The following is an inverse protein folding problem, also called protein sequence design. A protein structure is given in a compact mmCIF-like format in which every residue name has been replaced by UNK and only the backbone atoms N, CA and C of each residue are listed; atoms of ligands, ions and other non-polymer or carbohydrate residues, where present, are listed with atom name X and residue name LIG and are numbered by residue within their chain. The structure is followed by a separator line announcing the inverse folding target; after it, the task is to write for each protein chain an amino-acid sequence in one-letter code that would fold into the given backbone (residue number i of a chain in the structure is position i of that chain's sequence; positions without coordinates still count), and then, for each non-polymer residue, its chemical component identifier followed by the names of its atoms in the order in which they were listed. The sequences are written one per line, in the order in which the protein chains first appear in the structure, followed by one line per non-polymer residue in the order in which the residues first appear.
data_IF_336899544805
#
_entry.id   IF_336899544805
#
_cell.length_a   1.000
_cell.length_b   1.000
_cell.length_c   1.000
_cell.angle_alpha   90.00
_cell.angle_beta   90.00
_cell.angle_gamma   90.00
#
_symmetry.space_group_name_H-M   'P 1'
#
loop_
_entity.id
_entity.type
_entity.pdbx_description
1 polymer ?
#
# COMPACT_ATOMS: atom_id res chain seq x y z
N UNK A 1 -5.00 84.26 41.35
CA UNK A 1 -4.23 83.32 41.36
C UNK A 1 -4.76 82.71 39.94
N UNK A 2 -4.20 82.10 38.91
CA UNK A 2 -5.15 81.65 37.61
C UNK A 2 -4.34 80.22 37.92
N UNK A 3 -5.40 79.34 37.53
CA UNK A 3 -5.32 77.69 37.80
C UNK A 3 -4.55 77.17 36.37
N UNK A 4 -3.17 76.38 36.84
CA UNK A 4 -2.50 75.69 35.10
C UNK A 4 -3.15 74.52 34.41
N UNK A 5 -3.31 74.84 33.34
CA UNK A 5 -4.05 73.78 32.34
C UNK A 5 -3.69 72.20 33.17
N UNK A 6 -4.18 71.14 32.94
CA UNK A 6 -4.23 69.81 33.19
C UNK A 6 -2.84 69.30 32.00
N UNK A 7 -1.51 68.39 31.68
CA UNK A 7 -1.00 68.13 30.63
C UNK A 7 -1.39 66.23 30.97
N UNK A 8 -2.92 66.36 29.36
CA UNK A 8 -2.77 65.11 29.51
C UNK A 8 -1.85 64.19 28.67
N UNK A 9 -1.00 63.37 29.33
CA UNK A 9 0.19 62.69 27.84
C UNK A 9 -0.91 61.69 26.77
N UNK A 10 -0.25 61.97 25.97
CA UNK A 10 -1.10 61.16 25.10
C UNK A 10 0.14 59.78 24.67
N UNK A 11 -0.30 58.95 25.49
CA UNK A 11 0.59 57.76 25.69
C UNK A 11 0.43 56.87 23.69
N UNK A 12 1.63 57.35 22.66
CA UNK A 12 1.93 56.92 22.12
C UNK A 12 2.20 55.75 21.94
N UNK A 13 1.38 54.46 21.51
CA UNK A 13 1.84 52.98 21.49
C UNK A 13 2.64 52.81 20.29
N UNK A 14 3.40 52.15 20.66
CA UNK A 14 4.49 52.12 19.24
C UNK A 14 4.22 51.62 17.77
N UNK A 15 4.15 52.34 16.82
CA UNK A 15 3.22 51.14 15.48
C UNK A 15 4.24 50.09 15.42
N UNK A 16 5.65 49.81 15.56
CA UNK A 16 6.72 48.79 15.16
C UNK A 16 5.86 47.03 15.27
N UNK A 17 5.02 47.32 16.68
CA UNK A 17 4.43 45.76 17.02
C UNK A 17 3.33 45.08 16.55
N UNK A 18 2.43 46.14 15.35
CA UNK A 18 1.44 45.87 14.61
C UNK A 18 2.42 44.64 13.25
N UNK A 19 3.75 45.04 12.54
CA UNK A 19 4.15 44.56 11.44
C UNK A 19 5.13 43.59 11.50
N UNK A 20 5.62 42.91 13.18
CA UNK A 20 6.26 42.19 13.40
C UNK A 20 5.41 40.80 13.90
N UNK A 21 3.75 40.45 13.56
CA UNK A 21 3.15 39.68 13.96
C UNK A 21 2.59 38.96 12.85
N UNK A 22 2.85 39.97 11.28
CA UNK A 22 2.01 39.29 10.35
C UNK A 22 3.34 38.50 9.61
N UNK A 23 4.22 39.45 9.80
CA UNK A 23 5.56 38.62 9.08
C UNK A 23 6.28 37.32 9.93
N UNK A 24 6.18 37.36 11.67
CA UNK A 24 6.12 36.09 11.60
C UNK A 24 5.10 34.80 11.61
N UNK A 25 3.76 35.04 11.00
CA UNK A 25 2.75 34.63 10.53
C UNK A 25 3.41 33.85 9.33
N UNK A 26 3.58 34.91 8.74
CA UNK A 26 4.08 34.33 6.97
C UNK A 26 5.51 33.29 7.96
N UNK A 27 6.30 33.75 8.11
CA UNK A 27 7.66 33.02 7.93
C UNK A 27 7.49 31.89 8.73
N UNK A 28 6.54 31.93 9.22
CA UNK A 28 6.00 30.33 10.02
C UNK A 28 4.98 29.68 8.63
N UNK A 29 4.38 30.25 8.71
CA UNK A 29 3.58 29.17 7.38
C UNK A 29 4.19 28.90 6.40
N UNK A 30 5.13 29.75 5.63
CA UNK A 30 6.45 29.23 4.90
C UNK A 30 7.07 27.87 5.80
N UNK A 31 7.72 28.50 6.14
CA UNK A 31 8.39 27.32 7.21
C UNK A 31 7.54 26.00 7.06
N UNK A 32 6.47 26.18 7.25
CA UNK A 32 5.55 24.98 7.46
C UNK A 32 5.26 24.20 5.93
N UNK A 33 5.02 25.28 5.00
CA UNK A 33 4.82 24.40 3.83
C UNK A 33 6.31 23.86 3.29
N UNK A 34 7.23 24.86 3.76
CA UNK A 34 8.48 24.19 3.41
C UNK A 34 9.03 22.86 3.77
N UNK A 35 8.76 22.62 4.89
CA UNK A 35 8.77 21.52 5.92
C UNK A 35 8.12 20.14 4.98
N UNK A 36 6.37 20.81 4.54
CA UNK A 36 5.53 19.36 4.10
C UNK A 36 6.30 19.10 2.75
N UNK A 37 6.98 20.18 2.40
CA UNK A 37 7.45 19.90 0.87
C UNK A 37 9.10 18.61 1.34
N UNK A 38 9.63 18.93 2.13
CA UNK A 38 10.54 18.36 2.18
C UNK A 38 10.17 16.86 2.74
N UNK A 39 9.53 16.61 3.75
CA UNK A 39 9.08 15.14 4.37
C UNK A 39 8.06 14.87 2.81
N UNK A 40 7.57 15.22 2.51
CA UNK A 40 6.61 14.61 0.61
C UNK A 40 8.08 14.66 -0.27
N UNK A 41 8.84 15.19 -0.19
CA UNK A 41 10.21 14.62 -0.85
C UNK A 41 10.82 13.60 -0.64
N UNK A 42 11.03 13.13 0.77
CA UNK A 42 11.61 12.27 1.24
C UNK A 42 11.05 11.05 1.14
N UNK A 43 9.81 11.23 1.17
CA UNK A 43 8.67 9.88 1.61
C UNK A 43 8.66 9.45 0.26
N UNK A 44 8.33 10.69 -0.98
CA UNK A 44 8.82 10.00 -2.39
C UNK A 44 10.53 9.30 -2.63
N UNK A 45 11.17 9.59 -2.16
CA UNK A 45 12.44 9.03 -1.88
C UNK A 45 12.59 8.09 -1.08
N UNK A 46 12.16 7.68 -0.22
CA UNK A 46 11.88 6.20 0.60
C UNK A 46 11.34 5.05 -0.64
N UNK A 47 10.78 5.46 -1.39
CA UNK A 47 9.92 4.39 -2.02
C UNK A 47 11.01 4.45 -3.23
N UNK A 48 12.22 5.50 -3.22
CA UNK A 48 13.16 4.91 -4.35
C UNK A 48 14.20 4.53 -3.80
N UNK A 49 14.00 3.92 -3.05
CA UNK A 49 15.55 3.33 -2.63
C UNK A 49 14.91 1.74 -1.47
N UNK A 50 13.39 1.30 -1.52
CA UNK A 50 12.93 0.30 -1.64
C UNK A 50 13.13 -0.90 -3.20
N UNK A 51 13.13 -0.23 -3.80
CA UNK A 51 13.80 -0.80 -5.42
C UNK A 51 14.58 -1.82 -5.33
N UNK A 52 15.03 -2.44 -3.82
CA UNK A 52 16.46 -3.41 -4.31
C UNK A 52 16.52 -4.93 -4.36
N UNK A 53 14.76 -4.95 -4.13
CA UNK A 53 14.35 -6.22 -4.24
C UNK A 53 14.00 -7.33 -5.85
N UNK A 54 14.09 -6.19 -6.64
CA UNK A 54 14.55 -6.93 -8.02
C UNK A 54 15.77 -6.62 -9.02
N UNK A 55 15.95 -7.52 -9.53
CA UNK A 55 17.67 -7.15 -10.25
C UNK A 55 17.22 -6.23 -11.51
N UNK A 56 18.25 -5.01 -11.89
CA UNK A 56 17.47 -4.64 -12.57
C UNK A 56 17.90 -5.18 -14.34
N UNK A 57 16.89 -4.29 -15.32
CA UNK A 57 16.31 -5.56 -16.46
C UNK A 57 17.88 -5.47 -16.95
N UNK A 58 18.56 -4.01 -16.45
CA UNK A 58 20.07 -4.08 -17.82
C UNK A 58 20.74 -5.35 -17.46
N UNK A 59 20.90 -6.16 -16.07
CA UNK A 59 21.89 -7.56 -16.12
C UNK A 59 20.73 -8.63 -16.79
N UNK A 60 20.16 -8.13 -17.48
CA UNK A 60 19.00 -9.61 -18.13
C UNK A 60 19.94 -9.58 -19.71
N UNK A 61 20.95 -8.75 -19.99
CA UNK A 61 21.33 -8.42 -21.65
C UNK A 61 22.74 -9.12 -21.68
N UNK A 62 23.40 -9.07 -20.87
CA UNK A 62 24.63 -9.38 -20.67
C UNK A 62 25.13 -10.92 -20.50
N UNK A 63 25.24 -11.88 -20.93
CA UNK A 63 25.82 -12.86 -20.07
C UNK A 63 25.09 -14.25 -20.65
N UNK A 64 25.26 -14.99 -21.63
CA UNK A 64 25.27 -16.59 -21.69
C UNK A 64 24.12 -17.32 -21.35
N UNK A 65 23.76 -18.15 -22.58
CA UNK A 65 23.02 -19.38 -23.23
C UNK A 65 21.96 -19.67 -21.87
N UNK A 66 20.59 -19.39 -22.04
CA UNK A 66 19.57 -20.02 -21.77
C UNK A 66 19.43 -20.98 -20.47
N UNK A 67 19.83 -20.58 -19.12
CA UNK A 67 18.98 -21.01 -18.38
C UNK A 67 18.09 -20.97 -17.88
N UNK A 68 16.73 -21.60 -17.87
CA UNK A 68 15.53 -21.29 -18.18
C UNK A 68 15.90 -20.45 -16.41
N UNK A 69 15.29 -19.35 -16.36
CA UNK A 69 14.93 -18.19 -15.11
C UNK A 69 14.23 -19.52 -14.11
N UNK A 70 14.58 -19.30 -12.90
CA UNK A 70 14.06 -19.83 -11.79
C UNK A 70 12.42 -19.07 -12.14
N UNK A 71 11.36 -19.95 -11.95
CA UNK A 71 10.26 -19.28 -11.58
C UNK A 71 9.82 -19.25 -10.10
N UNK A 72 10.12 -17.88 -10.11
CA UNK A 72 9.34 -16.78 -8.95
C UNK A 72 7.78 -18.05 -8.16
N UNK A 73 8.48 -18.23 -6.53
CA UNK A 73 8.21 -19.19 -5.77
C UNK A 73 7.10 -17.66 -5.01
N UNK A 74 5.82 -18.34 -5.52
CA UNK A 74 4.44 -17.16 -4.76
C UNK A 74 3.47 -17.66 -3.89
N UNK A 75 3.62 -16.85 -2.73
CA UNK A 75 2.66 -17.09 -1.90
C UNK A 75 1.36 -16.23 -1.49
N UNK A 76 0.09 -16.67 -1.55
CA UNK A 76 -0.79 -16.23 -1.27
C UNK A 76 -1.52 -16.60 0.15
N UNK A 77 -1.28 -15.53 1.08
CA UNK A 77 -1.16 -15.40 2.70
C UNK A 77 -2.64 -14.90 2.86
N UNK A 78 -3.61 -15.99 3.93
CA UNK A 78 -4.81 -15.54 4.07
C UNK A 78 -4.88 -15.69 5.29
N UNK A 79 -6.04 -15.40 6.19
CA UNK A 79 -6.53 -16.22 7.68
C UNK A 79 -8.06 -15.37 7.89
N UNK A 80 -9.08 -16.17 8.60
CA UNK A 80 -9.77 -15.47 8.94
C UNK A 80 -9.59 -16.02 10.72
N UNK A 81 -10.12 -15.22 11.33
CA UNK A 81 -10.54 -15.65 12.94
C UNK A 81 -12.24 -15.93 12.94
N UNK A 82 -12.74 -16.56 12.87
CA UNK A 82 -13.92 -16.81 12.93
C UNK A 82 -14.35 -17.29 14.12
N UNK A 83 -13.69 -16.78 15.74
CA UNK A 83 -14.09 -17.54 16.87
C UNK A 83 -15.24 -16.26 17.31
N UNK A 84 -16.36 -16.70 17.98
CA UNK A 84 -17.32 -15.87 18.39
C UNK A 84 -17.44 -14.70 19.12
N UNK A 85 -17.62 -13.95 17.93
CA UNK A 85 -17.90 -12.29 18.30
C UNK A 85 -19.13 -12.44 18.29
N UNK A 86 -19.47 -11.64 19.54
CA UNK A 86 -20.90 -11.58 20.00
C UNK A 86 -21.66 -10.09 19.68
N UNK A 87 -21.40 -10.23 18.38
CA UNK A 87 -22.30 -9.04 17.60
C UNK A 87 -22.82 -9.56 16.90
N UNK A 88 -24.25 -8.53 15.75
CA UNK A 88 -25.15 -8.75 14.66
C UNK A 88 -24.31 -9.82 13.46
N UNK A 89 -23.05 -9.40 13.52
CA UNK A 89 -22.23 -9.65 12.32
C UNK A 89 -21.61 -10.79 12.50
N UNK A 90 -22.03 -11.88 11.85
CA UNK A 90 -20.39 -13.37 11.85
C UNK A 90 -20.00 -13.40 10.68
N UNK A 91 -18.67 -13.89 10.98
CA UNK A 91 -18.04 -14.60 9.56
C UNK A 91 -17.36 -15.91 9.33
N UNK A 92 -18.31 -16.81 10.86
CA UNK A 92 -18.29 -18.13 10.59
C UNK A 92 -18.68 -18.86 9.36
N UNK A 93 -17.85 -19.76 8.75
CA UNK A 93 -18.35 -20.44 7.54
C UNK A 93 -17.76 -19.74 6.22
N UNK A 94 -17.67 -18.88 6.75
CA UNK A 94 -17.30 -17.95 5.21
C UNK A 94 -15.61 -17.92 4.86
N UNK A 95 -15.01 -18.61 5.49
CA UNK A 95 -13.53 -19.04 5.36
C UNK A 95 -13.30 -20.04 4.89
N UNK A 96 -14.44 -21.68 4.85
CA UNK A 96 -14.79 -22.76 4.44
C UNK A 96 -15.23 -22.78 2.91
N UNK A 97 -15.92 -21.66 3.04
CA UNK A 97 -16.66 -21.36 1.55
C UNK A 97 -15.71 -20.49 0.42
N UNK A 98 -14.92 -20.25 0.79
CA UNK A 98 -13.72 -19.16 -0.05
C UNK A 98 -13.00 -19.82 -0.35
N UNK A 99 -12.31 -20.57 0.85
CA UNK A 99 -11.43 -21.74 1.41
C UNK A 99 -10.76 -22.28 -0.46
N UNK A 100 -11.54 -23.33 -0.76
CA UNK A 100 -11.20 -24.06 -2.10
C UNK A 100 -11.18 -23.22 -3.29
N UNK A 101 -12.02 -22.00 -3.04
CA UNK A 101 -11.70 -20.91 -4.69
C UNK A 101 -10.60 -20.37 -4.10
N UNK A 102 -9.76 -20.00 -3.50
CA UNK A 102 -8.83 -20.08 -3.40
C UNK A 102 -7.47 -20.66 -3.43
N UNK A 103 -7.39 -21.47 -3.10
CA UNK A 103 -6.78 -22.99 -3.41
C UNK A 103 -6.51 -23.53 -4.72
N UNK A 104 -7.63 -23.44 -5.37
CA UNK A 104 -8.03 -23.85 -6.73
C UNK A 104 -7.27 -22.72 -7.70
N UNK A 105 -7.45 -21.60 -7.04
CA UNK A 105 -6.81 -20.61 -8.15
C UNK A 105 -5.38 -20.71 -7.87
N UNK A 106 -5.27 -20.70 -6.60
CA UNK A 106 -2.89 -20.57 -6.58
C UNK A 106 -2.99 -21.79 -7.22
N UNK A 107 -3.48 -22.85 -7.19
CA UNK A 107 -3.04 -24.44 -8.23
C UNK A 107 -3.07 -24.02 -9.46
N UNK A 108 -4.04 -23.46 -9.87
CA UNK A 108 -3.95 -23.20 -11.39
C UNK A 108 -2.97 -22.27 -11.66
N UNK A 109 -2.77 -21.03 -10.65
CA UNK A 109 -1.69 -20.03 -11.45
C UNK A 109 -0.21 -20.37 -11.04
N UNK A 110 0.11 -21.81 -10.17
CA UNK A 110 1.17 -22.27 -9.99
C UNK A 110 1.79 -21.77 -8.67
N UNK A 111 0.76 -20.87 -8.15
CA UNK A 111 1.00 -20.27 -6.84
C UNK A 111 0.83 -21.02 -5.35
N UNK A 112 1.58 -20.78 -4.12
CA UNK A 112 1.24 -21.30 -2.86
C UNK A 112 -0.03 -21.09 -2.11
N UNK A 113 -0.70 -21.25 -1.70
CA UNK A 113 -1.80 -20.75 -0.82
C UNK A 113 -1.79 -21.28 1.07
N UNK A 114 -1.29 -19.95 1.66
CA UNK A 114 -0.75 -20.59 2.92
C UNK A 114 -2.06 -20.18 3.81
N UNK A 115 -2.24 -20.68 4.99
CA UNK A 115 -3.24 -20.57 5.58
C UNK A 115 -2.74 -20.36 6.95
N UNK A 116 -2.63 -18.84 7.12
CA UNK A 116 -1.94 -18.53 8.39
C UNK A 116 -2.72 -18.23 9.99
N UNK A 117 -4.01 -18.51 10.09
CA UNK A 117 -4.68 -18.93 11.01
C UNK A 117 -4.32 -18.95 12.56
N UNK A 118 -2.63 -19.53 12.51
CA UNK A 118 -1.92 -19.70 14.06
C UNK A 118 -1.27 -18.85 14.51
N UNK A 119 -1.13 -17.50 13.28
CA UNK A 119 -0.39 -16.83 13.52
C UNK A 119 -1.43 -15.41 13.67
N UNK A 120 -2.78 -15.16 14.26
CA UNK A 120 -3.55 -14.78 14.35
C UNK A 120 -3.06 -13.99 15.73
N UNK A 121 -2.35 -12.93 16.25
CA UNK A 121 -2.24 -12.03 17.66
C UNK A 121 -3.67 -11.63 17.86
N UNK A 122 -3.96 -11.97 18.96
CA UNK A 122 -5.55 -11.53 19.58
C UNK A 122 -5.25 -10.08 20.28
N UNK A 123 -4.29 -9.88 20.84
CA UNK A 123 -3.99 -9.06 21.51
C UNK A 123 -3.59 -7.50 21.05
N UNK A 124 -3.96 -7.54 19.10
CA UNK A 124 -3.72 -6.76 18.88
C UNK A 124 -4.62 -6.31 17.95
N UNK A 125 -5.00 -5.51 17.51
CA UNK A 125 -6.15 -4.99 16.01
C UNK A 125 -6.25 -6.26 15.37
N UNK A 126 -7.36 -6.75 14.88
CA UNK A 126 -7.16 -7.76 13.68
C UNK A 126 -6.56 -7.68 12.67
N UNK A 127 -6.37 -6.88 11.96
CA UNK A 127 -6.03 -6.39 11.04
C UNK A 127 -4.35 -6.24 11.05
N UNK A 128 -3.85 -6.26 12.14
CA UNK A 128 -2.31 -6.25 12.38
C UNK A 128 -1.88 -7.09 12.03
N UNK A 129 -2.47 -8.43 12.47
CA UNK A 129 -2.19 -10.00 12.45
C UNK A 129 -1.34 -10.53 11.20
N UNK A 130 -2.13 -9.66 10.09
CA UNK A 130 -1.11 -9.98 8.46
C UNK A 130 -0.13 -9.47 8.35
N UNK A 131 0.49 -8.69 9.20
CA UNK A 131 1.92 -8.13 9.17
C UNK A 131 3.11 -9.81 9.62
N UNK A 132 2.33 -9.97 10.67
CA UNK A 132 2.76 -11.62 10.95
C UNK A 132 2.84 -12.35 9.88
N UNK A 133 1.87 -12.80 9.67
CA UNK A 133 1.63 -13.96 8.61
C UNK A 133 2.62 -13.77 7.48
N UNK A 134 2.29 -12.58 6.88
CA UNK A 134 3.14 -12.04 5.74
C UNK A 134 4.92 -12.30 6.23
N UNK A 135 5.65 -11.43 7.15
CA UNK A 135 6.71 -11.97 7.37
C UNK A 135 7.06 -13.01 7.55
N UNK A 136 6.03 -14.05 8.60
CA UNK A 136 6.64 -15.67 8.30
C UNK A 136 7.12 -16.02 7.07
N UNK A 137 6.65 -15.24 5.87
CA UNK A 137 6.50 -16.19 4.48
C UNK A 137 8.10 -15.78 3.50
N UNK A 138 7.74 -14.25 3.95
CA UNK A 138 9.06 -13.50 3.03
C UNK A 138 10.93 -14.12 3.18
N UNK A 139 10.95 -15.27 4.20
CA UNK A 139 12.17 -16.00 3.57
C UNK A 139 11.82 -17.50 2.85
N UNK A 140 10.89 -17.74 2.78
CA UNK A 140 10.96 -19.05 1.98
C UNK A 140 10.30 -18.70 0.56
N UNK A 141 9.75 -17.58 -0.01
CA UNK A 141 9.24 -17.37 -1.66
C UNK A 141 9.45 -16.10 -1.75
N UNK A 142 9.76 -15.95 -2.71
CA UNK A 142 10.12 -14.73 -3.62
C UNK A 142 8.92 -13.06 -3.77
N UNK A 143 7.59 -14.04 -3.05
CA UNK A 143 6.52 -12.69 -3.52
C UNK A 143 5.64 -13.22 -2.65
N UNK A 144 5.32 -12.54 -1.56
CA UNK A 144 4.54 -13.00 -0.46
C UNK A 144 2.83 -11.69 -1.11
N UNK A 145 1.80 -12.55 -1.46
CA UNK A 145 0.71 -11.40 -1.61
C UNK A 145 -0.12 -11.54 0.16
N UNK A 146 -0.38 -10.96 0.30
CA UNK A 146 -1.59 -10.80 1.50
C UNK A 146 -2.90 -10.80 0.98
N UNK A 147 -3.68 -11.69 0.97
CA UNK A 147 -5.31 -11.65 0.67
C UNK A 147 -6.42 -12.32 1.90
N UNK A 148 -7.24 -11.21 1.42
CA UNK A 148 -8.56 -10.74 2.31
C UNK A 148 -9.44 -12.21 2.25
N UNK A 149 -9.80 -12.70 3.97
CA UNK A 149 -10.72 -14.19 4.12
C UNK A 149 -11.63 -13.85 3.08
N UNK A 150 -12.68 -13.04 2.84
CA UNK A 150 -13.65 -13.31 2.11
C UNK A 150 -13.81 -12.66 0.70
N UNK A 151 -12.26 -12.50 0.16
CA UNK A 151 -11.81 -12.36 -1.03
C UNK A 151 -12.11 -13.63 -2.10
N UNK A 152 -13.12 -13.96 -3.28
CA UNK A 152 -13.27 -14.92 -4.02
C UNK A 152 -12.31 -14.51 -5.76
N UNK A 153 -11.82 -15.61 -6.10
CA UNK A 153 -11.70 -15.39 -7.64
C UNK A 153 -13.14 -16.17 -8.50
N UNK A 154 -12.95 -15.56 -9.57
CA UNK A 154 -14.11 -15.96 -10.89
C UNK A 154 -13.04 -16.57 -11.95
N UNK A 155 -13.64 -17.26 -13.14
CA UNK A 155 -12.53 -17.07 -14.47
C UNK A 155 -12.43 -15.77 -15.15
N UNK A 156 -11.22 -15.74 -15.59
CA UNK A 156 -10.40 -13.94 -16.48
C UNK A 156 -9.82 -13.49 -14.79
N UNK A 157 -10.23 -13.84 -13.60
CA UNK A 157 -9.47 -12.74 -13.18
C UNK A 157 -8.43 -13.26 -12.73
N UNK A 158 -7.08 -11.91 -12.48
CA UNK A 158 -5.76 -11.65 -12.26
C UNK A 158 -5.40 -10.83 -11.39
N UNK A 159 -4.14 -11.62 -10.64
CA UNK A 159 -3.82 -10.67 -9.51
C UNK A 159 -2.94 -9.72 -9.79
N UNK A 160 -3.13 -8.58 -9.69
CA UNK A 160 -1.66 -7.42 -9.99
C UNK A 160 -1.34 -6.71 -8.78
N UNK A 161 -0.01 -6.68 -8.28
CA UNK A 161 0.56 -5.86 -7.07
C UNK A 161 0.89 -4.97 -7.95
N UNK A 162 0.73 -3.46 -7.92
CA UNK A 162 1.16 -2.31 -7.86
C UNK A 162 2.03 -1.45 -6.76
N UNK A 163 2.64 -2.17 -6.20
CA UNK A 163 3.98 -1.01 -4.90
C UNK A 163 4.63 -0.43 -5.34
N UNK A 164 4.98 0.67 -5.31
CA UNK A 164 6.12 1.77 -6.10
C UNK A 164 5.99 1.96 -6.72
N UNK A 165 5.20 2.09 -7.49
CA UNK A 165 4.71 2.57 -8.95
C UNK A 165 4.24 4.33 -8.95
N UNK A 166 4.97 4.96 -9.51
CA UNK A 166 4.18 6.62 -10.07
C UNK A 166 3.09 5.99 -10.61
N UNK A 167 1.99 7.10 -10.81
CA UNK A 167 0.88 7.44 -11.46
C UNK A 167 0.47 5.64 -12.42
N UNK A 168 -0.22 4.99 -10.84
CA UNK A 168 -0.73 3.51 -10.82
C UNK A 168 -2.23 3.45 -11.80
N UNK A 169 -2.65 4.47 -12.05
CA UNK A 169 -3.85 4.56 -13.00
C UNK A 169 -3.65 4.02 -14.38
N UNK A 170 -2.43 4.82 -14.66
CA UNK A 170 -2.16 4.70 -15.96
C UNK A 170 -1.97 2.94 -16.36
N UNK A 171 -0.83 2.59 -15.58
CA UNK A 171 -0.36 1.64 -15.57
C UNK A 171 -1.42 0.20 -15.44
N UNK A 172 -2.77 0.97 -14.61
CA UNK A 172 -3.90 -0.21 -14.71
C UNK A 172 -4.63 -0.30 -15.93
N UNK A 173 -4.14 0.68 -16.66
CA UNK A 173 -5.03 1.11 -17.94
C UNK A 173 -4.35 0.26 -18.76
N UNK A 174 -2.95 0.54 -18.79
CA UNK A 174 -2.19 -0.38 -19.86
C UNK A 174 -2.28 -1.97 -19.29
N UNK A 175 -2.46 -2.48 -18.26
CA UNK A 175 -2.49 -3.94 -17.89
C UNK A 175 -3.97 -4.64 -18.32
N UNK A 176 -5.12 -3.51 -17.92
CA UNK A 176 -6.46 -4.19 -18.54
C UNK A 176 -6.51 -3.93 -20.57
N UNK A 177 -5.81 -3.28 -20.62
CA UNK A 177 -5.66 -3.46 -22.54
C UNK A 177 -5.04 -3.87 -22.67
N UNK A 178 -4.08 -4.50 -22.34
CA UNK A 178 -3.04 -5.76 -22.61
C UNK A 178 -3.97 -7.60 -22.26
N UNK A 179 -4.70 -7.21 -21.09
CA UNK A 179 -5.18 -8.39 -20.80
C UNK A 179 -6.39 -8.83 -21.83
N UNK A 180 -7.37 -7.32 -22.26
CA UNK A 180 -8.00 -7.60 -23.72
C UNK A 180 -8.07 -8.27 -24.68
N UNK A 181 -6.32 -7.50 -24.93
CA UNK A 181 -5.78 -8.32 -25.89
C UNK A 181 -5.81 -9.69 -26.29
N UNK A 182 -4.75 -10.18 -25.25
CA UNK A 182 -5.07 -11.56 -24.71
C UNK A 182 -5.96 -12.52 -25.08
N UNK A 183 -7.09 -11.83 -24.12
CA UNK A 183 -8.68 -12.70 -23.87
C UNK A 183 -8.83 -12.67 -25.80
N UNK A 184 -9.14 -11.31 -26.37
CA UNK A 184 -9.28 -10.71 -27.45
C UNK A 184 -8.68 -12.37 -28.71
N UNK A 185 -7.61 -12.59 -28.26
CA UNK A 185 -6.94 -13.78 -29.15
C UNK A 185 -6.79 -15.04 -29.26
N UNK A 186 -7.80 -14.98 -27.92
CA UNK A 186 -8.03 -16.78 -27.84
C UNK A 186 -9.24 -17.47 -28.40
N UNK A 187 -9.90 -16.97 -29.59
CA UNK A 187 -11.40 -18.03 -29.59
C UNK A 187 -10.71 -18.91 -30.47
N UNK A 188 -9.70 -19.85 -30.74
CA UNK A 188 -9.67 -20.83 -31.46
C UNK A 188 -8.65 -21.92 -30.63
N UNK A 189 -10.11 -22.85 -30.14
CA UNK A 189 -9.86 -24.11 -29.52
C UNK A 189 -9.54 -24.22 -27.97
N UNK A 190 -10.69 -23.75 -27.63
CA UNK A 190 -11.21 -24.32 -26.06
C UNK A 190 -12.22 -25.62 -26.38
N UNK A 191 -12.15 -26.43 -26.68
CA UNK A 191 -13.35 -27.89 -26.66
C UNK A 191 -13.05 -28.39 -25.57
N UNK A 192 -14.10 -29.17 -24.97
CA UNK A 192 -14.23 -29.58 -23.80
C UNK A 192 -14.20 -31.11 -23.72
#
# INVERSE_FOLDING_TARGET
MAPRPPTRWTKHRPPERRIWFPLLLLSSLLLAVASLHAVAAFLRRANSLGRWCAPRPAECIAGDVASPRPRPRIAIVSFSDESEGGGRRSFRGVRAAVEGNKRAYAEQMGYEYVDARDLVDRSRPPNWSKILAVRSQLPLYDWVFWNDAVRVYSDGDFMVHLAGLDEKKKWVEVIIEQSRAWYGKGDATFSP
#
